data_IF_067838739086
#
_entry.id   IF_067838739086
#
_cell.length_a   1.000
_cell.length_b   1.000
_cell.length_c   1.000
_cell.angle_alpha   90.00
_cell.angle_beta   90.00
_cell.angle_gamma   90.00
#
_symmetry.space_group_name_H-M   'P 1'
#
loop_
_entity.id
_entity.type
_entity.pdbx_description
1 polymer ?
#
# COMPACT_ATOMS: atom_id res chain seq x y z
N UNK A 1 16.99 -13.26 -26.36
CA UNK A 1 16.05 -13.13 -25.21
C UNK A 1 14.91 -12.20 -25.49
N UNK A 2 13.96 -12.74 -26.31
CA UNK A 2 13.08 -11.31 -26.36
C UNK A 2 12.22 -11.15 -24.88
N UNK A 3 12.73 -9.81 -24.59
CA UNK A 3 11.86 -8.92 -23.54
C UNK A 3 10.78 -8.36 -23.94
N UNK A 4 9.29 -9.78 -24.16
CA UNK A 4 8.13 -9.50 -24.49
C UNK A 4 7.28 -9.30 -22.56
N UNK A 5 7.17 -7.49 -22.84
CA UNK A 5 6.93 -6.48 -22.10
C UNK A 5 5.36 -7.04 -22.35
N UNK A 6 4.90 -8.35 -21.93
CA UNK A 6 3.44 -8.42 -21.88
C UNK A 6 2.89 -7.91 -20.44
N UNK A 7 2.26 -7.13 -20.62
CA UNK A 7 1.71 -6.38 -19.55
C UNK A 7 0.47 -8.11 -18.59
N UNK A 8 -0.33 -7.46 -17.77
CA UNK A 8 -1.08 -8.27 -16.82
C UNK A 8 -2.38 -8.72 -18.22
N UNK A 9 -2.79 -10.07 -18.37
CA UNK A 9 -3.18 -10.82 -19.45
C UNK A 9 -4.85 -10.21 -18.60
N UNK A 10 -5.53 -9.86 -20.12
CA UNK A 10 -6.57 -9.43 -19.92
C UNK A 10 -7.48 -11.02 -19.83
N UNK A 11 -8.56 -11.11 -18.97
CA UNK A 11 -9.13 -12.04 -18.95
C UNK A 11 -10.27 -12.10 -19.43
N UNK A 12 -11.06 -11.10 -18.98
CA UNK A 12 -12.43 -10.74 -19.87
C UNK A 12 -12.39 -9.22 -19.73
N UNK A 13 -13.49 -8.93 -20.72
CA UNK A 13 -13.69 -7.43 -20.62
C UNK A 13 -15.30 -7.54 -20.75
N UNK A 14 -15.57 -6.27 -19.77
CA UNK A 14 -17.03 -6.48 -19.66
C UNK A 14 -17.54 -4.69 -20.27
N UNK A 15 -18.21 -5.04 -21.00
CA UNK A 15 -18.95 -3.80 -22.12
C UNK A 15 -20.09 -3.30 -21.40
N UNK A 16 -20.23 -1.85 -21.24
CA UNK A 16 -21.31 -1.33 -20.78
C UNK A 16 -21.24 -0.81 -19.55
N UNK A 17 -20.29 -0.81 -18.61
CA UNK A 17 -20.80 -0.60 -17.27
C UNK A 17 -21.33 1.01 -17.23
N UNK A 18 -22.20 1.41 -16.70
CA UNK A 18 -22.38 2.67 -16.74
C UNK A 18 -21.57 3.70 -15.79
N UNK A 19 -20.94 4.37 -16.46
CA UNK A 19 -19.92 5.70 -15.82
C UNK A 19 -18.48 5.49 -15.99
N UNK A 20 -18.28 3.61 -16.37
CA UNK A 20 -16.86 3.33 -16.92
C UNK A 20 -16.69 3.10 -18.41
N UNK A 21 -17.29 2.79 -19.26
CA UNK A 21 -17.46 2.52 -20.58
C UNK A 21 -17.13 0.95 -20.53
N UNK A 22 -15.73 0.63 -20.34
CA UNK A 22 -15.14 -1.11 -20.24
C UNK A 22 -14.40 -1.31 -19.27
N UNK A 23 -14.67 -1.91 -18.67
CA UNK A 23 -14.09 -2.51 -17.69
C UNK A 23 -13.18 -4.14 -18.07
N UNK A 24 -11.51 -3.92 -17.87
CA UNK A 24 -10.92 -5.14 -18.25
C UNK A 24 -10.44 -5.66 -17.21
N UNK A 25 -11.12 -7.03 -16.82
CA UNK A 25 -10.43 -8.08 -15.57
C UNK A 25 -9.18 -8.41 -15.86
N UNK A 26 -8.26 -8.15 -15.47
CA UNK A 26 -7.27 -8.33 -15.43
C UNK A 26 -6.59 -9.50 -14.82
N UNK A 27 -5.64 -10.54 -14.96
CA UNK A 27 -5.13 -11.61 -14.18
C UNK A 27 -4.96 -10.16 -13.06
N UNK A 28 -4.03 -10.12 -12.83
CA UNK A 28 -3.67 -8.80 -11.99
C UNK A 28 -4.66 -9.13 -10.48
N UNK A 29 -6.21 -8.26 -10.92
CA UNK A 29 -7.08 -8.09 -10.29
C UNK A 29 -7.77 -9.26 -9.87
N UNK A 30 -7.70 -10.48 -10.36
CA UNK A 30 -8.05 -12.18 -9.90
C UNK A 30 -7.24 -12.40 -8.65
N UNK A 31 -5.65 -11.92 -8.78
CA UNK A 31 -4.70 -12.62 -7.67
C UNK A 31 -4.80 -11.30 -7.10
N UNK A 32 -5.01 -10.09 -7.20
CA UNK A 32 -5.36 -8.98 -5.77
C UNK A 32 -6.78 -9.87 -4.54
N UNK A 33 -7.71 -10.09 -5.59
CA UNK A 33 -8.89 -10.28 -4.48
C UNK A 33 -8.67 -11.86 -4.07
N UNK A 34 -8.11 -12.81 -4.44
CA UNK A 34 -7.52 -13.88 -3.75
C UNK A 34 -6.58 -13.79 -2.68
N UNK A 35 -5.40 -12.95 -2.89
CA UNK A 35 -4.52 -12.45 -1.90
C UNK A 35 -5.20 -11.64 -0.71
N UNK A 36 -5.89 -11.29 -0.78
CA UNK A 36 -7.14 -10.57 -0.32
C UNK A 36 -8.02 -11.02 0.61
N UNK A 37 -8.43 -11.85 -0.07
CA UNK A 37 -9.20 -13.40 0.76
C UNK A 37 -8.45 -14.12 1.53
N UNK A 38 -7.28 -14.54 1.17
CA UNK A 38 -6.40 -15.48 2.25
C UNK A 38 -5.70 -14.33 3.03
N UNK A 39 -5.60 -13.42 3.11
CA UNK A 39 -5.09 -12.21 4.29
C UNK A 39 -6.32 -12.77 5.31
N UNK A 40 -7.69 -12.01 4.90
CA UNK A 40 -8.80 -11.60 5.99
C UNK A 40 -9.03 -13.15 6.33
N UNK A 41 -8.98 -14.47 5.42
CA UNK A 41 -9.59 -15.42 5.85
C UNK A 41 -8.27 -15.85 7.23
N UNK A 42 -6.89 -15.54 7.10
CA UNK A 42 -5.59 -15.86 7.89
C UNK A 42 -5.67 -14.73 9.38
N UNK A 43 -6.46 -13.79 9.35
CA UNK A 43 -6.40 -12.88 9.93
C UNK A 43 -7.47 -12.90 11.06
N UNK A 44 -8.87 -13.92 10.03
CA UNK A 44 -10.29 -14.31 11.15
C UNK A 44 -9.74 -15.72 11.91
N UNK A 45 -9.06 -16.52 10.88
CA UNK A 45 -8.76 -17.53 11.62
C UNK A 45 -7.76 -16.94 12.67
N UNK A 46 -6.69 -16.51 13.05
CA UNK A 46 -5.99 -15.83 13.88
C UNK A 46 -6.56 -15.23 15.38
N UNK A 47 -7.38 -14.30 14.55
CA UNK A 47 -8.45 -13.63 15.55
C UNK A 47 -9.65 -14.31 16.26
N UNK A 48 -9.66 -15.55 15.95
CA UNK A 48 -10.58 -16.24 16.20
C UNK A 48 -10.35 -17.07 17.81
N UNK A 49 -11.01 -16.29 19.16
CA UNK A 49 -11.06 -17.48 20.37
C UNK A 49 -9.95 -16.94 20.98
N UNK A 50 -9.79 -15.97 20.94
CA UNK A 50 -8.58 -15.28 21.87
C UNK A 50 -9.22 -14.77 23.49
N UNK A 51 -7.95 -15.53 24.35
CA UNK A 51 -8.52 -15.81 25.39
C UNK A 51 -7.04 -15.57 26.79
N UNK A 52 -7.51 -14.44 27.50
CA UNK A 52 -6.80 -14.05 28.69
C UNK A 52 -5.80 -14.99 29.44
N UNK A 53 -6.89 -16.25 29.90
CA UNK A 53 -6.15 -17.04 30.61
C UNK A 53 -6.15 -17.91 29.35
N UNK A 54 -4.70 -19.04 29.69
CA UNK A 54 -4.28 -20.26 29.03
C UNK A 54 -4.04 -19.97 27.50
N UNK A 55 -3.09 -19.26 27.32
CA UNK A 55 -2.51 -18.32 25.48
C UNK A 55 -2.30 -19.91 24.98
N UNK A 56 -3.05 -19.98 23.57
CA UNK A 56 -2.83 -21.09 22.51
C UNK A 56 -1.63 -20.48 21.80
N UNK A 57 -0.71 -21.55 20.95
CA UNK A 57 0.38 -21.33 20.68
C UNK A 57 -0.28 -20.46 19.23
N UNK A 58 -1.22 -20.45 18.66
CA UNK A 58 -2.04 -19.73 17.67
C UNK A 58 -1.86 -17.91 18.11
N UNK A 59 -2.76 -18.00 19.26
CA UNK A 59 -2.43 -16.93 20.24
C UNK A 59 -1.29 -16.09 20.26
N UNK A 60 -0.47 -16.56 20.55
CA UNK A 60 1.13 -16.31 20.57
C UNK A 60 2.10 -15.82 19.46
N UNK A 61 1.36 -16.50 18.19
CA UNK A 61 1.81 -16.06 16.93
C UNK A 61 1.20 -14.64 16.36
N UNK A 62 0.08 -14.63 16.74
CA UNK A 62 -0.74 -13.27 16.47
C UNK A 62 -0.10 -11.98 17.36
N UNK A 63 -0.13 -12.37 18.67
CA UNK A 63 0.68 -11.44 19.81
C UNK A 63 1.73 -10.64 19.14
N UNK A 64 2.76 -11.57 19.00
CA UNK A 64 4.06 -11.30 18.24
C UNK A 64 3.78 -11.03 17.02
N UNK A 65 3.30 -11.01 15.97
CA UNK A 65 3.31 -10.03 14.66
C UNK A 65 1.98 -9.27 14.83
N UNK A 66 1.84 -8.79 15.91
CA UNK A 66 0.66 -7.72 16.18
C UNK A 66 1.67 -7.06 16.97
N UNK A 67 2.52 -7.35 17.91
CA UNK A 67 3.38 -6.29 18.91
C UNK A 67 4.91 -6.03 17.74
N UNK A 68 5.25 -6.76 17.26
CA UNK A 68 6.47 -6.53 16.35
C UNK A 68 5.61 -5.44 15.31
N UNK A 69 4.39 -5.60 14.45
CA UNK A 69 3.93 -4.44 13.87
C UNK A 69 3.60 -2.74 14.49
N UNK A 70 3.42 -3.26 15.55
CA UNK A 70 3.37 -2.04 16.93
C UNK A 70 4.85 -1.07 16.64
N UNK A 71 5.60 -2.06 17.30
CA UNK A 71 6.90 -1.69 17.52
C UNK A 71 7.68 -1.21 16.05
N UNK A 72 7.07 -1.80 15.17
CA UNK A 72 7.49 -1.21 14.00
C UNK A 72 7.25 0.28 13.29
N UNK A 73 5.77 0.37 13.48
CA UNK A 73 5.04 1.63 13.38
C UNK A 73 5.73 2.71 14.38
N UNK A 74 5.17 2.12 16.01
CA UNK A 74 6.21 3.25 16.90
C UNK A 74 7.36 4.03 16.96
N UNK A 75 8.00 2.91 15.97
CA UNK A 75 9.30 3.42 16.09
C UNK A 75 9.97 4.12 15.14
N UNK A 76 8.96 4.25 13.91
CA UNK A 76 9.24 5.10 12.84
C UNK A 76 7.88 6.01 12.44
N UNK A 77 7.17 6.31 13.47
CA UNK A 77 6.16 7.65 12.75
C UNK A 77 6.06 8.00 14.44
N UNK A 78 6.24 6.76 15.51
CA UNK A 78 5.78 7.86 17.15
C UNK A 78 4.28 6.92 17.20
N UNK A 79 4.14 7.56 19.09
CA UNK A 79 2.62 6.80 19.22
C UNK A 79 1.93 7.38 18.95
N UNK A 80 1.80 8.94 18.42
CA UNK A 80 0.64 9.76 18.28
C UNK A 80 0.05 9.13 16.63
N UNK A 81 0.49 8.36 16.27
CA UNK A 81 0.16 7.71 14.50
C UNK A 81 -0.37 6.21 14.72
N UNK A 82 -0.75 5.89 16.26
CA UNK A 82 -1.20 4.53 16.63
C UNK A 82 -2.29 3.97 15.89
N UNK A 83 -3.09 5.13 15.63
CA UNK A 83 -4.51 4.81 14.63
C UNK A 83 -4.26 4.60 13.57
N UNK A 84 -3.20 4.33 12.83
CA UNK A 84 -2.55 3.92 11.61
C UNK A 84 -2.35 2.63 11.20
N UNK A 85 -1.81 2.14 12.36
CA UNK A 85 -1.00 0.76 12.52
C UNK A 85 -1.94 0.04 11.90
N UNK A 86 -3.56 -0.36 11.72
CA UNK A 86 -3.93 -1.19 10.93
C UNK A 86 -4.22 -0.99 9.66
N UNK A 87 -3.10 0.34 9.02
CA UNK A 87 -3.56 0.32 7.27
C UNK A 87 -2.46 0.02 7.10
N UNK A 88 -0.92 0.60 7.84
CA UNK A 88 -0.03 0.60 7.58
C UNK A 88 0.30 -1.18 7.59
N UNK A 89 0.00 -2.08 8.57
CA UNK A 89 -0.36 -3.18 8.49
C UNK A 89 -0.99 -4.15 7.39
N UNK A 90 -1.76 -3.44 7.30
CA UNK A 90 -1.79 -4.37 6.12
C UNK A 90 -1.99 -4.23 4.66
N UNK A 91 -1.06 -3.01 4.12
CA UNK A 91 -0.27 -2.23 2.84
C UNK A 91 0.74 -3.22 3.50
N UNK A 92 1.47 -3.62 4.44
CA UNK A 92 2.72 -4.53 4.84
C UNK A 92 2.58 -6.04 4.44
N UNK A 93 1.62 -6.12 5.10
CA UNK A 93 0.81 -7.81 5.05
C UNK A 93 0.97 -8.10 3.45
N UNK A 94 -0.32 -7.72 2.76
CA UNK A 94 -0.08 -7.56 1.55
C UNK A 94 0.53 -7.37 0.45
N UNK A 95 1.91 -6.28 1.11
CA UNK A 95 2.79 -6.37 -0.05
C UNK A 95 3.37 -7.88 -0.03
N UNK A 96 3.94 -7.96 1.61
CA UNK A 96 4.75 -9.78 1.34
C UNK A 96 4.09 -10.67 1.09
N UNK A 97 2.68 -10.81 1.14
CA UNK A 97 1.89 -11.87 0.63
C UNK A 97 1.77 -12.00 -0.80
N UNK A 98 1.73 -10.75 -1.44
CA UNK A 98 1.66 -10.46 -3.06
C UNK A 98 3.42 -11.17 -3.81
N UNK A 99 3.78 -10.63 -2.88
CA UNK A 99 5.55 -11.08 -3.33
C UNK A 99 5.44 -12.24 -3.36
N UNK A 100 5.35 -12.93 -2.27
CA UNK A 100 5.30 -14.23 -1.77
C UNK A 100 4.30 -15.75 -2.96
N UNK A 101 3.39 -14.85 -3.22
CA UNK A 101 2.66 -14.94 -4.85
C UNK A 101 3.34 -14.94 -6.13
N UNK A 102 3.82 -14.21 -5.94
CA UNK A 102 5.05 -13.79 -7.30
C UNK A 102 6.02 -15.47 -7.91
N UNK A 103 6.38 -15.82 -6.20
CA UNK A 103 6.90 -16.84 -6.38
C UNK A 103 6.69 -18.10 -6.60
N UNK A 104 5.34 -18.16 -6.68
CA UNK A 104 4.45 -19.27 -7.11
C UNK A 104 4.49 -19.02 -8.51
N UNK A 105 4.72 -18.36 -9.44
CA UNK A 105 4.59 -18.19 -10.72
C UNK A 105 3.20 -17.82 -11.19
N UNK A 106 2.84 -17.09 -10.06
CA UNK A 106 1.18 -16.58 -10.49
C UNK A 106 1.60 -14.73 -10.38
N UNK A 107 1.12 -13.98 -11.55
CA UNK A 107 1.51 -12.27 -11.69
C UNK A 107 1.22 -11.69 -10.46
N UNK A 108 2.17 -10.99 -9.93
CA UNK A 108 1.77 -10.54 -8.27
C UNK A 108 1.47 -9.28 -8.41
N UNK A 109 0.06 -8.54 -7.38
CA UNK A 109 -0.38 -7.79 -8.13
C UNK A 109 0.78 -6.16 -8.06
N UNK A 110 1.66 -6.33 -7.03
CA UNK A 110 2.68 -5.40 -6.62
C UNK A 110 3.63 -5.41 -8.04
N UNK A 111 3.95 -5.96 -8.84
CA UNK A 111 4.25 -6.02 -10.51
C UNK A 111 3.13 -4.98 -11.18
N UNK A 112 2.36 -4.40 -11.12
CA UNK A 112 2.04 -3.70 -11.33
C UNK A 112 1.51 -2.61 -11.15
N UNK A 113 2.06 -1.47 -12.08
CA UNK A 113 2.39 -0.23 -11.55
C UNK A 113 1.22 0.31 -11.27
N UNK A 114 0.44 0.15 -11.72
CA UNK A 114 -1.34 0.91 -11.31
C UNK A 114 -1.99 0.78 -10.04
N UNK A 115 -1.57 -0.68 -9.75
CA UNK A 115 -1.53 -1.43 -7.84
C UNK A 115 -0.83 -0.41 -7.36
N UNK A 116 0.67 0.00 -7.65
CA UNK A 116 1.40 0.69 -6.52
C UNK A 116 1.21 2.14 -6.65
N UNK A 117 1.13 2.78 -7.48
CA UNK A 117 0.72 4.18 -7.73
C UNK A 117 -0.51 4.50 -6.92
N UNK A 118 -1.96 3.19 -7.04
CA UNK A 118 -3.45 3.55 -6.46
C UNK A 118 -2.94 3.54 -4.84
N UNK A 119 -1.77 2.72 -4.17
CA UNK A 119 -1.52 2.76 -2.65
C UNK A 119 -0.87 3.93 -2.63
N UNK A 120 0.71 4.54 -3.02
CA UNK A 120 1.20 5.25 -2.88
C UNK A 120 0.27 6.76 -2.77
N UNK A 121 -0.88 6.97 -3.60
CA UNK A 121 -1.66 8.26 -4.10
C UNK A 121 -2.75 8.13 -2.45
N UNK A 122 -3.31 6.36 -1.69
CA UNK A 122 -3.61 6.93 -0.63
C UNK A 122 -3.24 7.07 0.79
N UNK A 123 -1.30 7.00 0.43
CA UNK A 123 -0.53 6.93 1.28
C UNK A 123 -0.04 8.61 1.43
N UNK A 124 -0.19 8.97 0.38
CA UNK A 124 0.41 10.93 -0.52
C UNK A 124 -1.41 11.84 0.39
N UNK A 125 -2.24 10.87 0.31
CA UNK A 125 -3.43 11.84 0.43
C UNK A 125 -3.14 11.65 2.34
N UNK A 126 -3.05 10.62 2.53
CA UNK A 126 -2.57 10.93 4.12
C UNK A 126 -1.70 11.65 5.00
N UNK A 127 -0.49 11.60 4.07
CA UNK A 127 0.19 12.84 4.44
C UNK A 127 0.07 14.01 4.25
N UNK A 128 -0.60 14.35 3.14
CA UNK A 128 -1.09 15.42 2.75
C UNK A 128 -2.15 16.30 3.91
N UNK A 129 -2.90 15.37 4.07
CA UNK A 129 -3.89 15.54 5.14
C UNK A 129 -3.09 16.34 6.62
N UNK A 130 -2.37 15.12 7.02
CA UNK A 130 -1.70 15.22 8.55
C UNK A 130 -0.68 16.78 8.28
N UNK A 131 0.00 16.92 7.27
CA UNK A 131 0.72 18.08 6.56
C UNK A 131 -0.47 19.42 7.01
N UNK A 132 -1.32 19.60 6.27
CA UNK A 132 -2.28 20.65 6.91
C UNK A 132 -2.94 20.53 7.56
N UNK A 133 -3.07 19.46 8.77
CA UNK A 133 -3.71 19.80 10.05
C UNK A 133 -2.42 20.06 10.87
N UNK A 134 -1.56 19.63 11.02
CA UNK A 134 -0.62 20.15 11.55
C UNK A 134 -0.08 21.91 11.51
N UNK A 135 0.37 21.93 10.70
CA UNK A 135 0.42 23.52 10.27
C UNK A 135 -0.28 24.64 9.64
N UNK A 136 -1.85 24.12 9.16
CA UNK A 136 -3.03 24.90 8.73
C UNK A 136 -2.66 25.03 7.54
N UNK A 137 -3.78 25.24 6.40
CA UNK A 137 -3.81 25.93 4.88
C UNK A 137 -2.61 26.64 4.53
N UNK A 138 -2.39 27.89 5.70
CA UNK A 138 -1.83 28.77 4.99
C UNK A 138 -0.02 28.42 5.49
N UNK A 139 -0.11 27.45 6.65
CA UNK A 139 1.53 26.89 7.09
C UNK A 139 1.64 26.42 5.91
N UNK A 140 1.16 25.14 5.05
CA UNK A 140 1.34 24.27 4.60
C UNK A 140 1.90 25.05 2.93
N UNK A 141 1.42 26.13 2.71
CA UNK A 141 1.37 27.20 1.26
C UNK A 141 2.32 27.18 1.51
N UNK A 142 2.75 28.31 2.50
CA UNK A 142 3.94 28.70 3.06
C UNK A 142 5.09 28.00 2.71
N UNK A 143 5.27 26.16 3.55
CA UNK A 143 5.78 25.27 3.42
C UNK A 143 6.68 24.97 1.54
N UNK A 144 5.80 25.83 0.82
CA UNK A 144 6.47 26.01 -0.63
C UNK A 144 7.15 27.33 -1.13
N UNK A 145 7.18 28.13 -0.32
CA UNK A 145 8.06 29.29 -0.29
C UNK A 145 9.24 29.77 0.15
N UNK A 146 9.45 28.49 1.19
CA UNK A 146 10.77 28.53 2.31
C UNK A 146 12.06 27.21 1.51
N UNK A 147 12.64 27.89 1.65
CA UNK A 147 13.58 28.72 1.91
C UNK A 147 13.61 30.40 1.20
N UNK A 148 13.31 30.46 0.23
CA UNK A 148 13.58 30.86 -0.94
C UNK A 148 12.22 31.43 -1.55
N UNK A 149 11.45 31.92 -1.60
CA UNK A 149 10.49 32.00 -3.19
C UNK A 149 10.60 31.41 -4.77
N UNK A 150 11.99 31.51 -5.26
CA UNK A 150 11.84 30.99 -6.36
C UNK A 150 12.05 29.66 -6.24
N UNK A 151 12.35 28.73 -5.01
CA UNK A 151 12.27 27.43 -5.06
C UNK A 151 10.63 26.77 -5.14
N UNK A 152 9.56 27.66 -4.67
CA UNK A 152 8.37 27.39 -4.81
C UNK A 152 7.91 26.48 -6.29
N UNK A 153 8.26 26.85 -7.41
CA UNK A 153 7.28 25.96 -8.58
C UNK A 153 8.52 24.30 -8.17
N UNK A 154 9.77 24.21 -7.85
CA UNK A 154 10.06 23.10 -7.25
C UNK A 154 9.94 22.36 -6.20
N UNK A 155 9.47 23.48 -5.37
CA UNK A 155 8.70 22.11 -4.37
C UNK A 155 7.42 21.96 -4.44
N UNK A 156 6.52 22.28 -5.41
CA UNK A 156 5.51 22.11 -5.58
C UNK A 156 5.22 21.15 -6.78
N UNK A 157 6.51 21.01 -7.57
CA UNK A 157 6.73 19.76 -8.72
C UNK A 157 7.24 18.58 -7.95
N UNK A 158 8.12 18.81 -6.50
CA UNK A 158 8.51 17.51 -5.84
C UNK A 158 7.52 16.74 -5.29
N UNK A 159 6.52 17.97 -5.06
CA UNK A 159 5.47 17.14 -4.24
C UNK A 159 4.20 16.55 -4.91
N UNK A 160 4.00 16.88 -5.83
CA UNK A 160 3.15 16.34 -6.92
C UNK A 160 3.92 15.01 -7.95
N UNK A 161 5.27 14.71 -7.71
CA UNK A 161 5.98 13.61 -8.23
C UNK A 161 6.29 13.02 -7.04
N UNK A 162 6.03 13.13 -5.79
CA UNK A 162 5.97 12.48 -4.75
C UNK A 162 5.36 10.99 -4.66
N UNK A 163 3.79 10.80 -5.30
CA UNK A 163 3.67 9.57 -5.23
C UNK A 163 3.75 8.88 -6.36
N UNK A 164 4.31 9.38 -7.26
CA UNK A 164 5.31 8.82 -8.57
C UNK A 164 6.33 8.17 -8.31
N UNK A 165 6.81 9.00 -7.55
CA UNK A 165 7.97 8.29 -7.18
C UNK A 165 8.34 7.06 -6.03
N UNK A 166 7.72 7.21 -5.31
CA UNK A 166 7.55 6.67 -4.41
C UNK A 166 6.59 5.02 -4.94
N UNK A 167 5.85 4.87 -5.56
CA UNK A 167 4.95 3.96 -6.41
C UNK A 167 6.27 3.33 -7.93
N UNK A 168 7.03 3.97 -8.38
CA UNK A 168 8.03 3.84 -9.47
C UNK A 168 9.37 2.95 -8.12
N UNK A 169 9.36 3.36 -6.77
CA UNK A 169 10.40 2.75 -6.14
C UNK A 169 9.90 1.12 -5.81
N UNK A 170 8.75 1.38 -4.71
CA UNK A 170 8.62 -0.07 -4.94
C UNK A 170 8.28 -0.68 -6.27
N UNK A 171 8.10 -0.34 -6.74
CA UNK A 171 7.66 -1.17 -8.21
C UNK A 171 9.44 -1.72 -8.71
N UNK A 172 9.92 -0.34 -8.80
CA UNK A 172 11.21 -0.95 -9.57
C UNK A 172 12.12 -1.88 -8.09
N UNK A 173 11.88 -2.10 -7.12
CA UNK A 173 12.13 -3.16 -6.08
C UNK A 173 12.08 -4.05 -6.51
N UNK A 174 10.82 -4.53 -7.11
CA UNK A 174 9.80 -5.32 -6.83
C UNK A 174 10.40 -6.24 -8.25
N UNK A 175 10.60 -5.52 -9.25
CA UNK A 175 11.55 -6.22 -10.80
C UNK A 175 12.52 -6.29 -10.73
N UNK A 176 13.80 -5.82 -9.61
CA UNK A 176 15.08 -5.80 -9.79
C UNK A 176 15.08 -7.68 -8.51
N UNK A 177 14.04 -7.66 -7.69
CA UNK A 177 14.73 -8.94 -7.06
C UNK A 177 14.23 -10.15 -7.31
#
# INVERSE_FOLDING_TARGET
>A
MELSINGAKILYTIENVPLLGKVDITQTLIVSWLVVGIITLLCWYLGSGLKVTNITRKQAVAEMGATALLNFVRGNMGTEFDHYIPLVGTIFITSVVSNLVGLLGLWSPTADLMTELAWALVVFVLITYHKIKASGIVGYLKGFLDPIFVMAPLNVMSECFTPISMACRHFGNILSG
#
